data_IF_768443780010
#
_entry.id   IF_768443780010
#
_cell.length_a   1.000
_cell.length_b   1.000
_cell.length_c   1.000
_cell.angle_alpha   90.00
_cell.angle_beta   90.00
_cell.angle_gamma   90.00
#
_symmetry.space_group_name_H-M   'P 1'
#
loop_
_entity.id
_entity.type
_entity.pdbx_description
1 polymer ?
#
# COMPACT_ATOMS: atom_id res chain seq x y z
N UNK A 1 6.32 43.71 -50.06
CA UNK A 1 5.48 42.99 -49.43
C UNK A 1 7.03 41.82 -48.68
N UNK A 2 6.64 41.85 -47.69
CA UNK A 2 7.83 40.96 -46.95
C UNK A 2 7.14 39.73 -46.59
N UNK A 3 7.43 38.86 -46.84
CA UNK A 3 6.88 36.98 -47.02
C UNK A 3 7.11 36.85 -45.70
N UNK A 4 5.93 36.56 -44.52
CA UNK A 4 6.26 36.33 -43.38
C UNK A 4 6.76 34.87 -43.83
N UNK A 5 8.06 34.85 -43.34
CA UNK A 5 8.78 33.25 -43.11
C UNK A 5 8.45 33.13 -41.79
N UNK A 6 7.30 32.02 -42.16
CA UNK A 6 6.57 30.86 -40.87
C UNK A 6 7.83 30.18 -40.63
N UNK A 7 7.98 30.41 -39.30
CA UNK A 7 8.38 29.78 -38.11
C UNK A 7 8.44 28.81 -37.66
N UNK A 8 8.76 27.88 -38.53
CA UNK A 8 8.49 26.19 -38.39
C UNK A 8 9.10 25.90 -37.35
N UNK A 9 10.35 26.43 -36.31
CA UNK A 9 10.05 26.48 -35.02
C UNK A 9 8.92 26.38 -34.30
N UNK A 10 8.63 27.63 -34.23
CA UNK A 10 7.10 28.02 -33.28
C UNK A 10 6.23 27.18 -33.38
N UNK A 11 5.85 26.73 -34.92
CA UNK A 11 4.78 25.81 -34.90
C UNK A 11 4.99 24.54 -34.64
N UNK A 12 6.51 23.79 -34.39
CA UNK A 12 6.59 22.51 -34.14
C UNK A 12 6.14 22.48 -32.23
N UNK A 13 6.70 23.46 -32.04
CA UNK A 13 6.61 23.79 -30.21
C UNK A 13 5.35 23.76 -29.88
N UNK A 14 4.20 24.65 -30.78
CA UNK A 14 3.09 24.69 -30.81
C UNK A 14 2.17 23.38 -30.66
N UNK A 15 2.57 22.43 -31.21
CA UNK A 15 2.08 21.16 -32.08
C UNK A 15 2.98 20.31 -30.67
N UNK A 16 4.00 20.66 -30.43
CA UNK A 16 4.08 19.49 -29.14
C UNK A 16 3.16 19.60 -27.88
N UNK A 17 3.18 21.13 -28.04
CA UNK A 17 2.24 20.98 -26.16
C UNK A 17 0.82 20.64 -26.41
N UNK A 18 0.27 20.90 -27.62
CA UNK A 18 -1.01 20.24 -27.82
C UNK A 18 -1.12 18.70 -27.71
N UNK A 19 0.26 18.02 -27.99
CA UNK A 19 -0.10 16.61 -28.14
C UNK A 19 0.30 16.56 -26.22
N UNK A 20 1.13 16.91 -25.52
CA UNK A 20 0.86 17.01 -24.35
C UNK A 20 -0.29 16.92 -23.69
N UNK A 21 -1.13 17.77 -23.81
CA UNK A 21 -2.20 18.87 -23.37
C UNK A 21 -3.39 17.37 -23.54
N UNK A 22 -3.67 16.71 -24.82
CA UNK A 22 -4.17 15.35 -25.19
C UNK A 22 -3.44 14.22 -24.19
N UNK A 23 -2.45 14.14 -23.85
CA UNK A 23 -2.07 13.14 -23.03
C UNK A 23 -2.36 13.27 -21.69
N UNK A 24 -2.50 14.41 -21.02
CA UNK A 24 -2.85 14.72 -19.78
C UNK A 24 -4.51 14.83 -19.79
N UNK A 25 -5.27 15.29 -20.67
CA UNK A 25 -6.40 15.19 -20.86
C UNK A 25 -7.01 13.42 -20.91
N UNK A 26 -6.57 12.92 -21.82
CA UNK A 26 -6.67 11.47 -21.75
C UNK A 26 -6.45 10.66 -20.44
N UNK A 27 -5.55 10.81 -20.04
CA UNK A 27 -4.78 10.18 -18.46
C UNK A 27 -5.76 10.35 -17.38
N UNK A 28 -6.07 11.93 -17.39
CA UNK A 28 -7.06 12.41 -16.32
C UNK A 28 -8.60 12.03 -16.41
N UNK A 29 -9.16 11.57 -17.81
CA UNK A 29 -10.37 11.25 -17.56
C UNK A 29 -10.12 9.42 -17.10
N UNK A 30 -9.11 8.83 -17.11
CA UNK A 30 -8.92 7.34 -16.82
C UNK A 30 -8.83 7.23 -15.03
N UNK A 31 -8.31 8.80 -14.33
CA UNK A 31 -8.23 8.63 -13.31
C UNK A 31 -9.63 8.39 -12.43
N UNK A 32 -9.90 7.12 -11.77
CA UNK A 32 -10.92 7.34 -11.94
C UNK A 32 -11.21 8.45 -10.10
N UNK A 33 -12.54 9.06 -9.90
CA UNK A 33 -12.63 9.54 -8.52
C UNK A 33 -12.56 8.58 -7.09
N UNK A 34 -13.12 7.09 -7.71
CA UNK A 34 -12.69 6.53 -6.16
C UNK A 34 -11.59 6.20 -5.94
N UNK A 35 -10.09 6.92 -6.68
CA UNK A 35 -9.01 6.09 -6.15
C UNK A 35 -8.50 7.01 -4.90
N UNK A 36 -8.29 6.05 -3.78
CA UNK A 36 -7.48 6.75 -2.64
C UNK A 36 -6.30 6.16 -2.04
N UNK A 37 -5.60 6.58 -1.59
CA UNK A 37 -4.35 6.25 -0.75
C UNK A 37 -3.08 6.53 -2.00
N UNK A 38 -2.59 5.82 -1.64
CA UNK A 38 -1.03 5.40 -3.18
C UNK A 38 -1.42 5.91 -4.22
N UNK A 39 -2.36 4.97 -4.40
CA UNK A 39 -2.96 4.80 -6.20
C UNK A 39 -3.11 6.15 -6.32
N UNK A 40 -3.75 6.93 -5.66
CA UNK A 40 -3.99 8.76 -6.45
C UNK A 40 -2.86 9.07 -6.52
N UNK A 41 -1.73 9.13 -5.65
CA UNK A 41 -1.08 9.98 -5.30
C UNK A 41 -0.17 9.44 -5.98
N UNK A 42 0.75 9.00 -6.90
CA UNK A 42 0.94 7.57 -7.89
C UNK A 42 0.44 8.25 -9.37
N UNK A 43 -0.45 7.98 -9.78
CA UNK A 43 -1.30 8.29 -10.82
C UNK A 43 -1.74 10.03 -11.04
N UNK A 44 -1.53 10.61 -10.31
CA UNK A 44 -2.23 11.57 -10.60
C UNK A 44 -0.77 12.37 -10.75
N UNK A 45 0.36 11.80 -9.59
CA UNK A 45 1.86 12.84 -10.44
C UNK A 45 2.56 12.11 -11.36
N UNK A 46 1.43 10.98 -12.44
CA UNK A 46 2.92 10.33 -14.06
C UNK A 46 1.58 11.10 -14.94
N UNK A 47 0.24 11.31 -14.53
CA UNK A 47 -0.34 12.41 -14.74
C UNK A 47 -0.22 13.87 -15.43
N UNK A 48 0.10 14.37 -14.42
CA UNK A 48 1.45 15.83 -14.37
C UNK A 48 2.35 15.42 -14.95
N UNK A 49 2.96 14.50 -14.94
CA UNK A 49 4.72 14.56 -15.54
C UNK A 49 5.13 14.22 -14.54
N UNK A 50 5.50 14.13 -13.28
CA UNK A 50 6.03 14.22 -11.68
C UNK A 50 6.34 13.22 -12.00
N UNK A 51 7.42 12.49 -12.90
CA UNK A 51 7.60 11.00 -12.74
C UNK A 51 8.52 10.46 -11.76
N UNK A 52 9.43 11.88 -11.47
CA UNK A 52 10.40 10.91 -10.06
C UNK A 52 10.27 11.41 -9.10
N UNK A 53 8.93 12.52 -8.43
CA UNK A 53 8.02 12.07 -7.35
C UNK A 53 7.36 10.75 -7.31
N UNK A 54 6.81 10.80 -8.47
CA UNK A 54 6.00 8.80 -8.37
C UNK A 54 6.79 7.87 -7.68
N UNK A 55 7.83 7.93 -8.38
CA UNK A 55 8.59 6.73 -8.47
C UNK A 55 9.26 7.09 -6.94
N UNK A 56 9.54 8.14 -6.15
CA UNK A 56 9.81 8.38 -4.58
C UNK A 56 8.41 8.19 -3.55
N UNK A 57 7.32 8.38 -4.02
CA UNK A 57 6.46 8.64 -3.30
C UNK A 57 6.12 6.67 -3.44
N UNK A 58 5.63 6.00 -4.61
CA UNK A 58 6.17 4.49 -4.25
C UNK A 58 7.48 4.28 -3.45
N UNK A 59 8.21 4.40 -3.77
CA UNK A 59 9.85 3.78 -2.80
C UNK A 59 9.19 4.26 -1.34
N UNK A 60 8.76 5.42 -0.91
CA UNK A 60 8.36 5.80 0.30
C UNK A 60 7.68 4.90 1.16
N UNK A 61 6.38 4.93 0.08
CA UNK A 61 5.55 3.59 0.84
C UNK A 61 6.02 2.66 1.47
N UNK A 62 6.76 2.10 0.92
CA UNK A 62 7.75 0.57 0.54
C UNK A 62 8.30 0.44 2.30
N UNK A 63 9.06 1.93 2.52
CA UNK A 63 9.90 2.01 3.37
C UNK A 63 9.17 2.35 4.78
N UNK A 64 7.69 3.03 4.67
CA UNK A 64 6.89 3.47 5.51
C UNK A 64 5.81 2.00 6.11
N UNK A 65 6.32 0.56 5.42
CA UNK A 65 6.28 -0.48 5.99
C UNK A 65 7.11 -1.56 6.78
N UNK A 66 8.47 -0.80 6.95
CA UNK A 66 9.33 -1.57 7.63
C UNK A 66 8.85 -2.51 8.49
N UNK A 67 7.80 -2.05 8.96
CA UNK A 67 7.62 -3.00 10.27
C UNK A 67 7.20 -4.73 10.10
N UNK A 68 6.67 -4.11 8.64
CA UNK A 68 6.13 -5.99 8.35
C UNK A 68 7.58 -6.87 7.63
N UNK A 69 8.25 -7.57 8.23
CA UNK A 69 8.95 -8.08 7.11
C UNK A 69 8.88 -8.85 6.03
N UNK A 70 7.96 -9.53 5.99
CA UNK A 70 7.45 -10.08 5.06
C UNK A 70 6.44 -9.52 3.78
N UNK A 71 6.50 -7.79 4.33
CA UNK A 71 5.82 -7.36 2.87
C UNK A 71 6.64 -7.02 1.61
N UNK A 72 8.17 -6.71 2.20
CA UNK A 72 8.95 -6.14 0.98
C UNK A 72 9.49 -7.25 -0.24
N UNK A 73 9.41 -8.08 0.61
CA UNK A 73 9.88 -9.18 -0.40
C UNK A 73 9.03 -9.93 -1.63
N UNK A 74 7.80 -9.58 -0.87
CA UNK A 74 6.34 -10.25 -1.69
C UNK A 74 5.65 -9.24 -2.85
N UNK A 75 6.28 -8.08 -2.61
CA UNK A 75 6.07 -6.85 -3.16
C UNK A 75 6.81 -6.04 -4.21
N UNK A 76 8.62 -6.30 -4.11
CA UNK A 76 9.45 -5.98 -4.75
C UNK A 76 9.46 -6.55 -6.16
N UNK A 77 8.74 -7.05 -6.74
CA UNK A 77 8.93 -7.45 -8.25
C UNK A 77 7.55 -6.76 -8.83
N UNK A 78 6.15 -6.38 -7.76
CA UNK A 78 5.87 -5.51 -8.43
C UNK A 78 5.84 -4.10 -8.46
N UNK A 79 6.86 -3.91 -7.52
CA UNK A 79 7.65 -2.53 -7.26
C UNK A 79 8.29 -1.71 -8.39
N UNK A 80 9.14 -2.69 -8.70
CA UNK A 80 10.01 -2.88 -9.51
C UNK A 80 9.38 -2.67 -11.40
N UNK A 81 7.96 -3.37 -11.20
CA UNK A 81 7.45 -3.42 -12.91
C UNK A 81 6.97 -2.42 -12.75
N UNK A 82 6.15 -1.74 -11.60
CA UNK A 82 5.72 -0.14 -11.41
C UNK A 82 6.61 0.74 -11.83
N UNK A 83 7.76 0.99 -11.48
CA UNK A 83 9.18 1.56 -11.79
C UNK A 83 9.38 1.52 -13.29
N UNK A 84 9.48 0.36 -14.26
CA UNK A 84 9.33 0.03 -15.37
C UNK A 84 8.72 0.93 -15.95
N UNK A 85 7.26 0.56 -15.62
CA UNK A 85 5.76 1.09 -15.73
C UNK A 85 6.01 2.63 -16.15
N UNK A 86 6.64 3.11 -15.23
CA UNK A 86 6.74 4.63 -15.09
C UNK A 86 7.38 5.40 -16.07
N UNK A 87 8.98 4.85 -15.82
CA UNK A 87 9.81 5.02 -17.05
C UNK A 87 9.59 4.99 -18.68
N UNK A 88 8.50 4.10 -19.01
CA UNK A 88 8.22 3.72 -19.81
C UNK A 88 7.02 4.51 -20.25
N UNK A 89 5.88 5.29 -19.67
CA UNK A 89 5.25 6.16 -19.98
C UNK A 89 5.91 7.86 -20.03
N UNK A 90 6.94 7.80 -19.36
CA UNK A 90 8.15 8.98 -19.34
C UNK A 90 9.01 9.25 -20.47
N UNK A 91 8.92 7.72 -21.25
CA UNK A 91 9.91 8.03 -22.34
C UNK A 91 8.77 8.24 -23.71
N UNK A 92 7.93 7.40 -23.44
CA UNK A 92 6.91 7.49 -24.78
C UNK A 92 6.09 9.08 -24.88
N UNK A 93 6.10 9.76 -23.54
CA UNK A 93 5.07 10.92 -23.07
C UNK A 93 6.14 12.20 -24.17
N UNK A 94 7.85 12.06 -23.78
CA UNK A 94 9.18 12.87 -23.71
C UNK A 94 9.51 12.52 -25.39
N UNK A 95 8.72 11.31 -26.36
CA UNK A 95 9.35 10.74 -27.08
C UNK A 95 10.07 12.25 -28.12
N UNK A 96 11.24 12.16 -28.32
CA UNK A 96 12.16 13.15 -29.37
C UNK A 96 11.32 13.31 -30.99
N UNK A 97 10.84 14.27 -31.28
CA UNK A 97 9.82 14.83 -32.60
C UNK A 97 8.56 13.58 -32.95
N UNK A 98 7.86 13.97 -31.48
CA UNK A 98 6.90 13.07 -31.56
C UNK A 98 5.98 13.40 -32.47
N UNK A 99 5.95 15.20 -32.59
CA UNK A 99 4.74 16.24 -33.29
C UNK A 99 5.52 16.03 -34.98
N UNK A 100 6.60 15.56 -35.22
CA UNK A 100 6.96 15.32 -37.00
C UNK A 100 6.38 13.76 -37.21
N UNK A 101 6.22 13.08 -36.42
CA UNK A 101 5.81 11.34 -36.88
C UNK A 101 4.00 11.51 -36.96
N UNK A 102 3.66 10.33 -38.18
CA UNK A 102 2.46 10.49 -38.59
C UNK A 102 1.59 10.56 -37.77
N UNK A 103 0.48 11.09 -38.20
CA UNK A 103 -1.02 10.81 -36.84
C UNK A 103 -1.38 9.70 -36.74
N UNK A 104 -1.14 8.00 -36.87
CA UNK A 104 -1.30 6.82 -36.92
C UNK A 104 0.00 6.51 -36.07
N UNK A 105 1.36 6.62 -36.23
CA UNK A 105 2.15 6.16 -35.04
C UNK A 105 2.04 7.28 -33.84
N UNK A 106 1.74 8.48 -33.96
CA UNK A 106 1.47 9.45 -32.81
C UNK A 106 -0.11 8.62 -31.88
N UNK A 107 -0.83 8.20 -32.85
CA UNK A 107 -1.97 7.36 -31.97
C UNK A 107 -1.91 5.76 -30.88
N UNK A 108 -0.70 5.46 -32.06
CA UNK A 108 -0.34 4.10 -31.43
C UNK A 108 1.07 4.01 -30.30
N UNK A 109 1.32 5.51 -30.30
CA UNK A 109 2.57 5.35 -29.30
C UNK A 109 1.54 6.02 -27.82
N UNK A 110 -0.02 6.53 -28.50
CA UNK A 110 -0.90 6.97 -27.48
C UNK A 110 -1.60 5.89 -26.23
N UNK A 111 -1.73 5.35 -27.77
CA UNK A 111 -2.57 3.69 -26.97
C UNK A 111 -1.45 2.92 -25.65
N UNK A 112 -0.45 2.94 -26.61
CA UNK A 112 0.60 2.58 -25.61
C UNK A 112 1.12 2.85 -24.64
N UNK A 113 1.30 4.19 -24.45
CA UNK A 113 1.06 5.08 -23.14
C UNK A 113 0.16 4.90 -22.04
N UNK A 114 -1.46 4.73 -22.67
CA UNK A 114 -2.64 4.12 -22.04
C UNK A 114 -2.79 3.09 -21.67
N UNK A 115 -1.80 1.98 -22.25
CA UNK A 115 -2.03 0.56 -22.11
C UNK A 115 -0.81 0.08 -20.48
N UNK A 116 0.19 0.75 -20.91
CA UNK A 116 1.31 1.33 -19.47
C UNK A 116 0.83 1.63 -18.83
N UNK A 117 -0.56 2.61 -18.71
CA UNK A 117 -1.15 3.50 -17.10
C UNK A 117 -2.21 2.68 -16.63
N UNK A 118 -3.08 1.77 -17.04
CA UNK A 118 -3.58 0.95 -17.05
C UNK A 118 -2.85 -0.28 -16.18
N UNK A 119 -1.99 -0.93 -16.56
CA UNK A 119 -1.14 -1.44 -16.15
C UNK A 119 -0.54 -1.58 -15.01
N UNK A 120 -0.25 -0.08 -14.68
CA UNK A 120 0.54 0.80 -13.32
C UNK A 120 -0.92 0.96 -12.64
N UNK A 121 -1.68 0.74 -12.87
CA UNK A 121 -3.13 1.63 -11.97
C UNK A 121 -3.41 -0.16 -11.43
N UNK A 122 -3.43 -1.39 -12.19
CA UNK A 122 -3.87 -2.64 -11.56
C UNK A 122 -2.51 -3.10 -10.66
N UNK A 123 -1.40 -3.21 -11.31
CA UNK A 123 0.14 -3.19 -10.49
C UNK A 123 0.27 -2.57 -9.13
N UNK A 124 -0.45 -1.13 -8.83
CA UNK A 124 -0.76 -0.59 -7.53
C UNK A 124 -1.68 -1.42 -6.61
N UNK A 125 -2.90 -1.59 -7.13
CA UNK A 125 -3.96 -2.38 -6.78
C UNK A 125 -3.68 -3.75 -5.75
N UNK A 126 -2.61 -4.62 -6.63
CA UNK A 126 -2.30 -5.45 -5.82
C UNK A 126 -1.11 -4.89 -4.57
N UNK A 127 -0.64 -3.96 -4.85
CA UNK A 127 0.70 -3.92 -3.75
C UNK A 127 -0.28 -3.19 -2.61
N UNK A 128 -1.25 -1.98 -2.72
CA UNK A 128 -2.24 -2.22 -1.71
C UNK A 128 -3.10 -3.08 -0.73
N UNK A 129 -3.37 -4.01 -1.71
CA UNK A 129 -3.87 -5.27 -1.55
C UNK A 129 -2.99 -6.22 -0.59
N UNK A 130 -1.43 -6.02 -1.11
CA UNK A 130 -1.04 -6.70 -0.20
C UNK A 130 -0.47 -6.37 1.34
N UNK A 131 -0.53 -5.06 0.97
CA UNK A 131 -0.22 -3.88 2.40
C UNK A 131 -1.70 -4.39 3.08
N UNK A 132 -2.79 -4.80 2.75
CA UNK A 132 -3.92 -4.52 3.79
C UNK A 132 -3.79 -6.59 4.55
N UNK A 133 -3.53 -7.14 3.43
CA UNK A 133 -3.54 -8.54 3.68
C UNK A 133 -2.07 -8.84 5.01
N UNK A 134 -1.10 -8.44 4.97
CA UNK A 134 -0.22 -8.31 5.76
C UNK A 134 -0.61 -7.66 7.34
N UNK A 135 -0.74 -6.71 7.40
CA UNK A 135 -1.82 -5.91 8.56
C UNK A 135 -2.83 -6.69 9.21
N UNK A 136 -3.98 -7.22 8.11
CA UNK A 136 -4.97 -8.00 8.59
C UNK A 136 -4.09 -9.49 9.47
N UNK A 137 -3.07 -10.38 8.80
CA UNK A 137 -2.13 -11.48 9.58
C UNK A 137 -2.06 -10.93 10.58
N UNK A 138 -1.46 -9.88 10.87
CA UNK A 138 -0.61 -9.33 12.13
C UNK A 138 -1.64 -9.38 13.76
N UNK A 139 -2.80 -8.83 12.66
CA UNK A 139 -4.17 -8.66 13.70
C UNK A 139 -5.38 -9.71 14.19
N UNK A 140 -5.00 -10.83 13.83
CA UNK A 140 -5.78 -12.01 13.44
C UNK A 140 -4.33 -12.83 13.99
N UNK A 141 -2.91 -12.49 14.11
CA UNK A 141 -2.18 -13.66 14.73
C UNK A 141 -1.95 -13.15 16.47
N UNK A 142 -2.14 -11.97 16.39
CA UNK A 142 -2.22 -11.04 18.03
C UNK A 142 -3.66 -12.09 18.44
N UNK A 143 -4.68 -11.84 17.86
CA UNK A 143 -5.60 -12.12 18.05
C UNK A 143 -6.09 -12.87 18.59
N UNK A 144 -5.70 -14.43 17.62
CA UNK A 144 -5.26 -15.83 18.38
C UNK A 144 -4.08 -16.08 19.46
N UNK A 145 -3.13 -15.37 19.40
CA UNK A 145 -2.74 -15.59 20.96
C UNK A 145 -3.04 -14.91 22.02
N UNK A 146 -4.09 -13.83 22.17
CA UNK A 146 -4.71 -13.09 23.44
C UNK A 146 -5.98 -14.42 23.61
N UNK A 147 -6.46 -15.34 22.52
CA UNK A 147 -7.41 -16.13 23.03
C UNK A 147 -7.01 -17.16 23.35
N UNK A 148 -5.94 -17.76 23.09
CA UNK A 148 -5.22 -18.85 23.42
C UNK A 148 -4.30 -18.64 25.17
N UNK A 149 -4.19 -17.45 25.32
CA UNK A 149 -3.64 -17.07 26.28
C UNK A 149 -4.78 -16.87 27.64
N UNK A 150 -5.90 -16.43 27.34
CA UNK A 150 -7.57 -16.15 27.59
C UNK A 150 -7.32 -17.85 28.21
N UNK A 151 -7.91 -18.98 27.47
CA UNK A 151 -7.69 -20.28 27.44
C UNK A 151 -6.75 -20.68 28.80
N UNK A 152 -6.11 -20.50 28.36
CA UNK A 152 -4.71 -21.03 29.34
C UNK A 152 -5.19 -20.78 30.40
N UNK A 153 -5.09 -19.18 30.83
CA UNK A 153 -5.54 -18.39 31.86
C UNK A 153 -6.70 -19.35 33.25
N UNK A 154 -8.28 -19.52 31.77
CA UNK A 154 -9.55 -19.98 32.61
C UNK A 154 -9.06 -21.63 32.79
N UNK A 155 -8.28 -22.25 32.03
CA UNK A 155 -7.99 -23.64 32.50
C UNK A 155 -7.38 -23.98 33.61
N UNK A 156 -6.38 -22.84 34.00
CA UNK A 156 -5.73 -22.65 35.36
C UNK A 156 -6.31 -22.82 36.84
N UNK A 157 -7.09 -21.49 36.26
CA UNK A 157 -8.71 -21.36 37.56
C UNK A 157 -9.59 -22.62 37.76
N UNK A 158 -9.80 -22.66 36.45
CA UNK A 158 -10.42 -24.39 36.51
C UNK A 158 -10.38 -25.21 37.51
N UNK A 159 -8.74 -25.96 37.02
CA UNK A 159 -8.21 -26.86 37.45
C UNK A 159 -7.53 -26.04 38.85
N UNK A 160 -7.69 -25.23 39.72
CA UNK A 160 -7.34 -24.56 40.82
C UNK A 160 -8.74 -24.57 41.58
N UNK A 161 -10.07 -24.21 40.87
CA UNK A 161 -11.14 -24.28 41.66
C UNK A 161 -11.89 -26.15 41.76
N UNK A 162 -11.63 -27.05 40.97
CA UNK A 162 -11.28 -28.34 40.67
C UNK A 162 -10.75 -28.62 41.76
N UNK A 163 -9.48 -28.50 42.38
CA UNK A 163 -8.58 -29.47 43.26
C UNK A 163 -8.73 -29.11 44.39
N UNK A 164 -9.51 -27.71 44.73
CA UNK A 164 -10.23 -27.00 46.17
C UNK A 164 -11.55 -27.95 46.53
N UNK A 165 -12.46 -27.66 45.23
CA UNK A 165 -13.72 -28.50 45.78
C UNK A 165 -13.04 -30.01 46.24
N UNK A 166 -12.50 -30.97 45.57
CA UNK A 166 -11.94 -32.27 45.64
C UNK A 166 -11.23 -31.95 47.06
N UNK A 167 -10.62 -31.06 47.96
CA UNK A 167 -10.17 -31.13 49.13
C UNK A 167 -11.02 -30.93 50.47
N UNK A 168 -11.64 -29.28 49.91
CA UNK A 168 -11.94 -29.17 51.34
C UNK A 168 -13.46 -28.65 51.19
N UNK A 169 -14.46 -29.63 50.30
CA UNK A 169 -15.92 -29.52 49.79
C UNK A 169 -16.23 -28.09 50.05
N UNK A 170 -17.42 -27.76 48.92
CA UNK A 170 -17.97 -26.78 48.33
C UNK A 170 -17.99 -25.56 49.08
N UNK A 171 -18.39 -25.31 50.44
CA UNK A 171 -18.73 -24.01 51.36
C UNK A 171 -17.26 -23.67 51.66
N UNK A 172 -16.48 -24.05 52.15
CA UNK A 172 -15.23 -23.20 52.58
C UNK A 172 -14.30 -22.50 51.28
N UNK A 173 -14.50 -22.56 50.01
CA UNK A 173 -13.71 -23.03 49.09
C UNK A 173 -13.47 -21.88 48.45
N UNK A 174 -14.60 -20.89 48.10
CA UNK A 174 -14.65 -19.54 47.53
C UNK A 174 -13.84 -18.73 47.87
N UNK A 175 -13.91 -18.33 49.15
CA UNK A 175 -13.13 -17.07 49.91
C UNK A 175 -11.77 -17.26 49.82
N UNK A 176 -11.16 -18.66 49.94
CA UNK A 176 -9.76 -18.89 50.24
C UNK A 176 -9.36 -18.87 48.71
N UNK A 177 -9.91 -19.28 47.51
CA UNK A 177 -9.58 -19.09 46.18
C UNK A 177 -9.68 -18.11 45.97
N UNK A 178 -10.29 -16.95 45.61
CA UNK A 178 -10.14 -15.88 45.15
C UNK A 178 -9.05 -14.97 46.01
N UNK A 179 -8.99 -15.36 47.70
CA UNK A 179 -7.85 -14.21 47.98
C UNK A 179 -6.50 -15.07 47.79
N UNK A 180 -6.49 -16.42 47.38
CA UNK A 180 -5.26 -16.89 46.93
C UNK A 180 -4.71 -16.07 45.45
N UNK A 181 -5.70 -16.88 44.44
CA UNK A 181 -5.74 -16.02 43.24
C UNK A 181 -5.71 -14.76 42.93
N UNK A 182 -6.17 -14.03 43.55
CA UNK A 182 -5.84 -12.41 43.50
C UNK A 182 -4.09 -11.71 43.60
N UNK A 183 -4.01 -12.72 44.77
CA UNK A 183 -2.75 -12.25 45.62
C UNK A 183 -1.28 -12.76 44.50
N UNK A 184 -1.55 -14.26 43.66
CA UNK A 184 -0.78 -14.48 42.49
C UNK A 184 -0.67 -14.08 41.32
N UNK A 185 -1.93 -13.32 40.98
CA UNK A 185 -1.81 -12.32 39.89
C UNK A 185 -1.45 -11.33 40.00
N UNK A 186 -1.74 -10.61 41.13
CA UNK A 186 -1.01 -9.58 41.64
C UNK A 186 0.24 -9.24 41.45
N UNK A 187 0.96 -10.64 42.52
CA UNK A 187 2.35 -10.74 42.46
C UNK A 187 3.00 -11.23 40.86
N UNK A 188 2.53 -11.85 40.30
CA UNK A 188 3.37 -11.78 39.12
C UNK A 188 2.67 -10.70 37.21
N UNK A 189 1.89 -10.18 37.88
CA UNK A 189 1.49 -8.69 37.39
C UNK A 189 2.87 -7.94 37.86
N UNK A 190 3.55 -7.62 39.22
CA UNK A 190 3.93 -6.86 39.81
C UNK A 190 5.63 -7.46 39.01
N UNK A 191 5.88 -8.69 38.56
CA UNK A 191 7.29 -9.69 38.74
C UNK A 191 6.92 -9.72 37.03
N UNK A 192 6.45 -9.30 36.47
CA UNK A 192 6.63 -9.01 34.76
C UNK A 192 6.65 -7.65 34.50
N UNK A 193 6.28 -6.29 35.54
CA UNK A 193 6.20 -5.08 34.92
C UNK A 193 7.42 -4.55 35.30
N UNK A 194 8.52 -5.48 36.51
CA UNK A 194 9.44 -4.68 37.50
C UNK A 194 9.47 -3.89 38.37
N UNK A 195 8.60 -3.73 39.08
CA UNK A 195 8.19 -3.22 40.28
C UNK A 195 8.06 -3.79 41.25
#
# INVERSE_FOLDING_TARGET
MSEAAIDYEILSQERSGDLQSQFETRLSKRLSEDLSGLRRIILQSVVYGSYDQAKKELTSYIDSKEDYPSFKPRIDRYVAHCQDLISAIESKRNFPALSSLSVSKQQEIFERVIEHFDELKQSLVRIEATGHEVRLNDIRSTTIFIKTAMWSVSLIIFLAFFMEISKSGFLTSFEELAERTSSLIVSSIFDLFGL
#
